data_IF_690311266391
#
_entry.id   IF_690311266391
#
_cell.length_a   1.000
_cell.length_b   1.000
_cell.length_c   1.000
_cell.angle_alpha   90.00
_cell.angle_beta   90.00
_cell.angle_gamma   90.00
#
_symmetry.space_group_name_H-M   'P 1'
#
loop_
_entity.id
_entity.type
_entity.pdbx_description
1 polymer ?
#
# COMPACT_ATOMS: atom_id res chain seq x y z
N UNK A 1 -30.25 -59.68 -29.58
CA UNK A 1 -29.28 -59.12 -29.49
C UNK A 1 -30.11 -57.89 -30.11
N UNK A 2 -29.67 -56.22 -30.33
CA UNK A 2 -29.74 -54.99 -30.95
C UNK A 2 -28.39 -54.98 -32.07
N UNK A 3 -28.96 -55.29 -33.14
CA UNK A 3 -27.68 -54.76 -34.17
C UNK A 3 -27.30 -53.53 -34.20
N UNK A 4 -26.16 -53.71 -33.99
CA UNK A 4 -25.51 -52.17 -34.38
C UNK A 4 -25.53 -51.50 -35.57
N UNK A 5 -26.27 -50.18 -35.31
CA UNK A 5 -26.58 -49.16 -36.63
C UNK A 5 -24.89 -48.89 -37.31
N UNK A 6 -24.68 -49.15 -38.43
CA UNK A 6 -23.57 -48.38 -39.07
C UNK A 6 -23.30 -46.79 -39.54
N UNK A 7 -22.26 -46.26 -39.13
CA UNK A 7 -21.63 -44.98 -38.90
C UNK A 7 -22.37 -44.04 -40.09
N UNK A 8 -22.71 -45.15 -41.29
CA UNK A 8 -23.12 -44.31 -42.43
C UNK A 8 -24.75 -43.66 -42.08
N UNK A 9 -25.52 -44.24 -41.09
CA UNK A 9 -27.00 -44.06 -40.48
C UNK A 9 -26.95 -42.66 -39.24
N UNK A 10 -25.60 -42.55 -38.40
CA UNK A 10 -25.79 -41.77 -37.84
C UNK A 10 -25.37 -40.72 -38.23
N UNK A 11 -24.51 -40.44 -38.98
CA UNK A 11 -24.71 -39.07 -39.43
C UNK A 11 -25.73 -38.84 -40.29
N UNK A 12 -26.64 -39.60 -41.22
CA UNK A 12 -27.81 -38.94 -41.97
C UNK A 12 -28.78 -38.77 -40.90
N UNK A 13 -29.01 -39.15 -39.81
CA UNK A 13 -29.59 -38.60 -39.15
C UNK A 13 -29.32 -37.39 -38.55
N UNK A 14 -28.36 -37.34 -37.86
CA UNK A 14 -27.71 -36.03 -37.63
C UNK A 14 -27.32 -34.65 -38.72
N UNK A 15 -27.72 -34.89 -39.89
CA UNK A 15 -27.52 -34.20 -41.21
C UNK A 15 -29.30 -33.81 -40.96
N UNK A 16 -30.27 -34.53 -40.58
CA UNK A 16 -31.50 -34.14 -40.68
C UNK A 16 -32.16 -33.34 -40.16
N UNK A 17 -31.17 -33.17 -38.84
CA UNK A 17 -31.02 -32.83 -37.59
C UNK A 17 -30.79 -30.95 -37.61
N UNK A 18 -30.10 -30.87 -39.03
CA UNK A 18 -29.35 -29.89 -39.48
C UNK A 18 -27.87 -30.07 -39.00
N UNK A 19 -27.34 -30.84 -38.55
CA UNK A 19 -25.81 -30.90 -37.73
C UNK A 19 -24.99 -31.37 -39.33
N UNK A 20 -24.21 -30.94 -40.04
CA UNK A 20 -23.10 -31.79 -40.93
C UNK A 20 -22.12 -31.52 -39.83
N UNK A 21 -22.08 -32.72 -39.65
CA UNK A 21 -20.65 -33.52 -39.73
C UNK A 21 -19.69 -34.59 -40.33
N UNK A 22 -18.51 -34.74 -40.12
CA UNK A 22 -17.86 -35.27 -40.71
C UNK A 22 -18.01 -37.26 -40.33
N UNK A 23 -18.21 -38.07 -41.48
CA UNK A 23 -18.08 -39.38 -40.94
C UNK A 23 -16.81 -39.90 -39.76
N UNK A 24 -15.99 -39.13 -40.20
CA UNK A 24 -15.04 -39.52 -39.43
C UNK A 24 -14.64 -38.92 -37.77
N UNK A 25 -15.83 -37.40 -38.10
CA UNK A 25 -16.10 -37.00 -36.48
C UNK A 25 -16.93 -37.77 -35.84
N UNK A 26 -17.77 -38.80 -36.48
CA UNK A 26 -18.99 -39.03 -35.66
C UNK A 26 -18.19 -40.60 -35.33
N UNK A 27 -17.24 -40.93 -36.08
CA UNK A 27 -16.51 -42.26 -35.37
C UNK A 27 -15.78 -41.82 -34.56
N UNK A 28 -14.79 -40.76 -34.35
CA UNK A 28 -13.85 -40.50 -33.59
C UNK A 28 -14.92 -40.41 -32.09
N UNK A 29 -16.31 -39.76 -32.30
CA UNK A 29 -17.20 -39.40 -31.56
C UNK A 29 -17.21 -40.79 -30.47
N UNK A 30 -17.77 -41.36 -31.30
CA UNK A 30 -17.93 -42.79 -30.91
C UNK A 30 -16.97 -43.75 -30.06
N UNK A 31 -16.32 -44.14 -30.81
CA UNK A 31 -14.93 -44.52 -30.38
C UNK A 31 -14.23 -43.94 -28.88
N UNK A 32 -15.06 -42.78 -28.77
CA UNK A 32 -14.19 -41.93 -27.59
C UNK A 32 -15.62 -42.08 -26.51
N UNK A 33 -16.63 -43.03 -26.54
CA UNK A 33 -17.56 -43.50 -25.69
C UNK A 33 -17.09 -43.98 -24.74
N UNK A 34 -16.67 -43.08 -23.39
CA UNK A 34 -15.95 -43.62 -22.00
C UNK A 34 -14.71 -42.85 -21.36
N UNK A 35 -14.33 -41.91 -22.76
CA UNK A 35 -13.04 -41.34 -22.22
C UNK A 35 -13.68 -39.51 -22.89
N UNK A 36 -14.36 -39.48 -21.57
CA UNK A 36 -14.84 -37.93 -21.42
C UNK A 36 -15.48 -37.58 -22.46
N UNK A 37 -16.83 -37.50 -22.32
CA UNK A 37 -18.28 -36.85 -22.44
C UNK A 37 -19.35 -36.07 -21.23
N UNK A 38 -18.90 -36.06 -19.86
CA UNK A 38 -19.51 -36.07 -18.91
C UNK A 38 -18.46 -34.94 -18.65
N UNK A 39 -17.23 -34.30 -19.14
CA UNK A 39 -16.61 -33.13 -18.20
C UNK A 39 -17.12 -32.45 -19.79
N UNK A 40 -18.17 -31.04 -18.16
CA UNK A 40 -18.77 -29.62 -19.58
C UNK A 40 -18.12 -28.94 -19.71
N UNK A 41 -16.45 -29.00 -19.26
CA UNK A 41 -15.30 -28.21 -19.67
C UNK A 41 -14.99 -28.47 -20.98
N UNK A 42 -14.48 -27.07 -21.66
CA UNK A 42 -13.92 -27.50 -22.70
C UNK A 42 -12.69 -27.89 -22.88
N UNK A 43 -12.00 -28.49 -24.05
CA UNK A 43 -10.84 -28.63 -23.68
C UNK A 43 -9.73 -27.12 -24.44
N UNK A 44 -9.00 -26.77 -23.12
CA UNK A 44 -8.38 -25.82 -23.32
C UNK A 44 -6.71 -25.94 -23.92
N UNK A 45 -6.96 -25.73 -25.11
CA UNK A 45 -5.57 -25.33 -26.19
C UNK A 45 -4.56 -24.48 -25.12
N UNK A 46 -3.54 -25.04 -24.67
CA UNK A 46 -2.76 -24.36 -24.18
C UNK A 46 -1.50 -24.49 -25.31
N UNK A 47 -1.43 -22.82 -25.32
CA UNK A 47 0.24 -22.46 -26.34
C UNK A 47 0.98 -22.30 -25.19
N UNK A 48 1.87 -23.41 -24.78
CA UNK A 48 3.26 -23.14 -24.32
C UNK A 48 4.09 -22.02 -24.89
N UNK A 49 4.35 -21.12 -23.38
CA UNK A 49 4.88 -19.87 -23.61
C UNK A 49 6.47 -20.32 -23.46
N UNK A 50 7.36 -20.63 -24.99
CA UNK A 50 8.99 -20.76 -24.52
C UNK A 50 10.31 -20.04 -23.60
N UNK A 51 9.13 -18.86 -23.20
CA UNK A 51 10.28 -17.83 -22.73
C UNK A 51 10.31 -18.00 -20.87
N UNK A 52 8.94 -18.33 -20.38
CA UNK A 52 8.52 -18.62 -19.26
C UNK A 52 8.80 -19.63 -18.80
N UNK A 53 9.61 -20.29 -19.14
CA UNK A 53 10.16 -21.62 -18.24
C UNK A 53 10.24 -22.29 -16.97
N UNK A 54 10.11 -23.04 -16.26
CA UNK A 54 9.65 -23.47 -14.44
C UNK A 54 11.37 -22.40 -14.17
N UNK A 55 12.08 -23.13 -14.39
CA UNK A 55 13.43 -22.52 -14.00
C UNK A 55 13.76 -21.18 -14.55
N UNK A 56 13.20 -20.55 -15.36
CA UNK A 56 13.13 -18.70 -15.49
C UNK A 56 12.13 -18.30 -14.46
N UNK A 57 11.28 -18.93 -14.23
CA UNK A 57 9.92 -18.21 -13.45
C UNK A 57 10.98 -18.51 -11.55
N UNK A 58 11.40 -20.04 -11.20
CA UNK A 58 12.40 -19.76 -10.12
C UNK A 58 13.41 -19.08 -10.04
N UNK A 59 14.37 -18.49 -11.55
CA UNK A 59 15.67 -17.44 -11.35
C UNK A 59 14.76 -16.31 -11.24
N UNK A 60 13.35 -15.92 -11.48
CA UNK A 60 12.53 -14.30 -11.15
C UNK A 60 12.52 -14.35 -9.36
N UNK A 61 11.47 -15.35 -9.31
CA UNK A 61 11.28 -15.74 -7.88
C UNK A 61 12.55 -14.90 -6.79
N UNK A 62 13.59 -16.43 -6.57
CA UNK A 62 14.91 -15.61 -6.35
C UNK A 62 14.98 -14.51 -5.93
N UNK A 63 15.41 -13.70 -7.64
CA UNK A 63 15.11 -12.24 -7.39
C UNK A 63 14.61 -11.22 -6.96
N UNK A 64 13.38 -11.39 -6.26
CA UNK A 64 12.38 -10.56 -6.06
C UNK A 64 12.10 -11.03 -4.50
N UNK A 65 12.23 -12.31 -4.41
CA UNK A 65 11.84 -12.56 -3.08
C UNK A 65 13.50 -12.06 -2.13
N UNK A 66 13.62 -10.65 -2.01
CA UNK A 66 14.61 -10.83 -1.13
C UNK A 66 14.16 -8.98 -0.51
N UNK A 67 15.05 -8.62 0.48
CA UNK A 67 14.40 -7.68 1.24
C UNK A 67 14.55 -6.48 -0.01
N UNK A 68 15.33 -5.94 -0.62
CA UNK A 68 15.76 -4.96 -1.39
C UNK A 68 15.98 -5.59 -3.21
N UNK A 69 14.75 -5.84 -3.84
CA UNK A 69 14.48 -6.47 -5.11
C UNK A 69 15.14 -5.50 -6.14
N UNK A 70 16.18 -5.70 -7.44
CA UNK A 70 16.68 -5.11 -8.39
C UNK A 70 15.54 -4.50 -8.99
N UNK A 71 15.89 -4.02 -10.08
CA UNK A 71 14.93 -3.64 -10.64
C UNK A 71 14.05 -4.40 -11.81
N UNK A 72 12.94 -4.67 -12.19
CA UNK A 72 12.77 -5.46 -13.30
C UNK A 72 13.14 -5.14 -14.94
N UNK A 73 13.70 -4.30 -15.16
CA UNK A 73 15.20 -4.33 -16.03
C UNK A 73 16.39 -4.91 -15.55
N UNK A 74 16.83 -5.02 -14.69
CA UNK A 74 18.08 -5.32 -14.35
C UNK A 74 17.80 -7.00 -14.19
N UNK A 75 16.77 -7.65 -13.59
CA UNK A 75 16.06 -8.64 -13.49
C UNK A 75 16.11 -9.35 -15.52
N UNK A 76 15.60 -8.53 -15.72
CA UNK A 76 15.17 -8.89 -17.26
C UNK A 76 16.53 -9.24 -18.38
N UNK A 77 17.74 -8.32 -17.89
CA UNK A 77 18.90 -8.50 -18.25
C UNK A 77 19.61 -9.63 -17.96
N UNK A 78 19.51 -9.96 -16.83
CA UNK A 78 20.03 -11.04 -15.69
C UNK A 78 19.43 -12.81 -16.88
N UNK A 79 18.10 -12.69 -16.55
CA UNK A 79 17.54 -13.37 -17.30
C UNK A 79 17.17 -13.65 -18.83
N UNK A 80 17.89 -12.90 -19.54
CA UNK A 80 17.77 -12.96 -21.02
C UNK A 80 16.62 -12.74 -21.81
N UNK A 81 15.72 -11.69 -20.56
CA UNK A 81 14.30 -11.45 -21.21
C UNK A 81 13.87 -10.57 -21.27
N UNK A 82 12.52 -9.83 -21.63
CA UNK A 82 12.19 -8.35 -21.99
C UNK A 82 11.43 -8.04 -20.69
N UNK A 83 11.42 -7.06 -20.24
CA UNK A 83 10.89 -6.65 -18.96
C UNK A 83 9.63 -6.79 -19.20
N UNK A 84 8.98 -7.09 -20.26
CA UNK A 84 7.21 -7.08 -20.30
C UNK A 84 7.04 -8.49 -19.63
N UNK A 85 8.21 -9.39 -19.78
CA UNK A 85 8.27 -10.80 -19.49
C UNK A 85 8.28 -10.93 -18.08
N UNK A 86 9.39 -10.38 -17.54
CA UNK A 86 9.41 -10.34 -15.74
C UNK A 86 8.10 -9.80 -15.23
N UNK A 87 7.86 -8.69 -15.87
CA UNK A 87 6.22 -7.96 -14.94
C UNK A 87 5.12 -8.97 -15.39
N UNK A 88 5.01 -9.85 -16.44
CA UNK A 88 3.88 -11.13 -16.28
C UNK A 88 4.32 -12.04 -15.41
N UNK A 89 5.45 -12.47 -15.22
CA UNK A 89 5.81 -13.62 -14.46
C UNK A 89 5.59 -12.95 -13.07
N UNK A 90 5.94 -12.00 -12.44
CA UNK A 90 5.82 -11.29 -11.32
C UNK A 90 4.27 -11.42 -10.61
N UNK A 91 3.27 -10.75 -12.19
CA UNK A 91 2.28 -11.40 -12.07
C UNK A 91 1.39 -12.69 -12.09
N UNK A 92 1.70 -13.70 -12.76
CA UNK A 92 1.25 -14.81 -12.34
C UNK A 92 1.44 -15.67 -11.00
N UNK A 93 2.95 -15.43 -10.22
CA UNK A 93 3.10 -15.27 -9.19
C UNK A 93 2.72 -14.97 -8.42
N UNK A 94 1.68 -14.09 -8.36
CA UNK A 94 0.55 -13.29 -7.68
C UNK A 94 1.74 -11.89 -6.64
N UNK A 95 3.23 -11.58 -7.33
CA UNK A 95 3.72 -10.41 -6.44
C UNK A 95 3.04 -9.22 -7.10
N UNK A 96 2.92 -8.08 -5.97
CA UNK A 96 2.68 -6.35 -6.28
C UNK A 96 3.85 -5.91 -5.65
N UNK A 97 3.92 -4.64 -6.62
CA UNK A 97 5.35 -3.76 -6.60
C UNK A 97 4.40 -2.33 -5.25
N UNK A 98 4.98 -2.19 -4.32
CA UNK A 98 4.40 -1.46 -3.28
C UNK A 98 5.74 -0.73 -3.14
N UNK A 99 5.12 0.57 -2.87
CA UNK A 99 6.51 1.57 -2.51
C UNK A 99 6.89 1.38 -1.11
N UNK A 100 8.36 1.51 -0.50
CA UNK A 100 8.06 1.29 0.48
C UNK A 100 8.49 2.81 1.14
N UNK A 101 7.40 2.99 2.56
CA UNK A 101 7.14 4.34 3.39
C UNK A 101 8.45 4.88 3.83
N UNK A 102 9.08 5.99 3.76
CA UNK A 102 10.00 6.59 4.46
C UNK A 102 9.82 6.69 6.15
N UNK A 103 11.18 5.90 6.95
CA UNK A 103 10.95 5.92 8.54
C UNK A 103 11.99 6.08 8.59
N UNK A 104 12.13 6.71 10.24
CA UNK A 104 13.34 7.33 10.73
C UNK A 104 14.15 5.63 10.91
N UNK A 105 15.62 5.42 10.67
CA UNK A 105 16.35 4.34 11.31
C UNK A 105 16.77 4.16 12.62
N UNK A 106 16.17 3.04 13.24
CA UNK A 106 16.16 2.91 14.36
C UNK A 106 17.65 2.34 14.82
N UNK A 107 18.17 2.39 15.85
CA UNK A 107 19.19 1.39 16.15
C UNK A 107 18.63 0.31 17.18
N UNK A 108 19.32 -0.53 17.28
CA UNK A 108 18.71 -1.18 18.04
C UNK A 108 18.78 -1.22 19.61
N UNK A 109 19.67 -0.39 20.20
CA UNK A 109 19.68 0.42 21.41
C UNK A 109 17.97 1.03 21.71
N UNK A 110 17.55 1.96 20.33
CA UNK A 110 16.31 2.57 20.39
C UNK A 110 14.96 1.61 20.32
N UNK A 111 15.03 0.61 19.73
CA UNK A 111 14.12 -0.56 19.57
C UNK A 111 14.02 -1.09 21.00
N UNK A 112 15.21 -1.50 21.48
CA UNK A 112 14.84 -1.77 23.00
C UNK A 112 14.02 -0.59 23.96
N UNK A 113 14.59 0.58 23.81
CA UNK A 113 14.11 1.51 24.64
C UNK A 113 12.86 1.81 24.09
N UNK A 114 12.35 1.63 22.76
CA UNK A 114 10.69 1.59 22.73
C UNK A 114 9.77 0.61 23.11
N UNK A 115 10.65 -1.19 22.73
CA UNK A 115 10.09 -2.19 23.66
C UNK A 115 9.74 -2.13 25.06
N UNK A 116 11.18 -2.15 25.74
CA UNK A 116 10.36 -1.60 27.03
C UNK A 116 9.53 -0.36 27.71
N UNK A 117 10.05 0.55 26.98
CA UNK A 117 8.80 1.74 27.26
C UNK A 117 7.33 1.48 27.38
N UNK A 118 7.34 1.17 26.23
CA UNK A 118 5.63 0.83 25.49
C UNK A 118 4.45 -0.17 26.31
N UNK A 119 5.61 -1.14 27.00
CA UNK A 119 5.01 -2.24 27.88
C UNK A 119 4.65 -1.82 28.93
N UNK A 120 5.87 -1.06 29.66
CA UNK A 120 5.37 -0.25 31.05
C UNK A 120 4.47 1.10 30.68
N UNK A 121 4.19 2.08 29.89
CA UNK A 121 2.99 2.72 29.38
C UNK A 121 1.81 2.24 29.41
N UNK A 122 1.88 0.94 28.66
CA UNK A 122 0.45 0.18 28.20
C UNK A 122 -0.37 -0.24 29.69
N UNK A 123 0.50 -0.31 30.66
CA UNK A 123 0.21 -1.06 31.99
C UNK A 123 -0.20 0.04 32.52
N UNK A 124 0.18 1.15 32.38
CA UNK A 124 0.17 2.55 32.86
C UNK A 124 -1.10 2.95 32.37
N UNK A 125 -1.49 2.81 31.08
CA UNK A 125 -3.10 3.22 30.62
C UNK A 125 -4.26 2.29 31.21
N UNK A 126 -3.51 0.88 30.67
CA UNK A 126 -4.93 -0.10 30.91
C UNK A 126 -5.76 0.46 32.40
N UNK A 127 -6.84 -0.66 32.31
CA UNK A 127 -7.74 -0.48 33.41
C UNK A 127 -8.17 1.26 33.53
N UNK A 128 -9.03 1.42 31.88
CA UNK A 128 -9.52 3.50 32.27
C UNK A 128 -8.50 3.99 32.83
N UNK A 129 -7.03 3.79 33.12
CA UNK A 129 -6.06 4.84 34.03
C UNK A 129 -5.79 5.66 32.96
N UNK A 130 -6.03 5.35 31.50
CA UNK A 130 -5.51 6.35 30.26
C UNK A 130 -6.15 7.78 30.72
N UNK A 131 -7.62 7.99 31.42
CA UNK A 131 -8.40 8.87 30.97
C UNK A 131 -7.77 10.29 32.33
N UNK A 132 -6.81 9.65 33.11
CA UNK A 132 -5.74 10.53 34.26
C UNK A 132 -4.52 11.01 33.08
N UNK A 133 -4.12 10.76 32.07
CA UNK A 133 -3.27 11.30 31.32
C UNK A 133 -3.95 12.29 30.52
N UNK A 134 -2.73 12.97 30.14
CA UNK A 134 -2.59 14.65 29.11
C UNK A 134 -1.38 14.07 28.31
N UNK A 135 -1.74 13.96 26.74
CA UNK A 135 -1.02 13.92 26.31
C UNK A 135 -0.67 15.35 25.81
N UNK A 136 0.92 15.60 25.71
CA UNK A 136 0.63 17.19 25.18
C UNK A 136 2.04 17.32 23.70
N UNK A 137 2.15 17.82 23.23
CA UNK A 137 2.88 18.12 21.56
C UNK A 137 3.17 19.43 21.44
N UNK A 138 3.90 19.40 20.60
CA UNK A 138 4.26 21.14 20.08
C UNK A 138 4.08 20.50 18.49
N UNK A 139 3.58 21.68 17.73
CA UNK A 139 3.41 21.25 16.16
C UNK A 139 4.00 22.71 15.57
N UNK A 140 4.72 23.14 14.40
CA UNK A 140 4.38 24.22 13.28
C UNK A 140 3.38 24.20 12.77
N UNK A 141 2.48 25.55 12.65
CA UNK A 141 1.83 25.77 11.62
C UNK A 141 2.45 26.57 10.66
N UNK A 142 2.32 26.30 9.34
CA UNK A 142 2.74 27.29 8.18
C UNK A 142 1.51 27.80 7.35
N UNK A 143 2.00 29.44 7.46
CA UNK A 143 0.55 30.07 6.70
C UNK A 143 0.91 30.08 5.21
N UNK A 144 2.25 29.64 4.98
CA UNK A 144 2.03 29.42 3.54
C UNK A 144 1.78 27.93 3.00
N UNK A 145 0.88 27.90 1.95
CA UNK A 145 0.28 26.69 1.61
C UNK A 145 0.95 25.58 1.18
N UNK A 146 0.71 24.89 2.18
CA UNK A 146 0.70 23.06 2.22
C UNK A 146 1.27 22.24 1.04
N UNK A 147 0.38 23.02 0.20
CA UNK A 147 0.78 22.17 -1.17
C UNK A 147 1.83 22.02 -2.21
N UNK A 148 2.73 23.57 -1.84
CA UNK A 148 3.94 24.32 -2.72
C UNK A 148 3.51 24.24 -3.90
N UNK A 149 4.54 24.47 -4.62
CA UNK A 149 4.45 24.72 -5.88
C UNK A 149 5.06 22.63 -6.47
N UNK A 150 3.99 22.71 -7.21
CA UNK A 150 4.10 21.20 -7.40
C UNK A 150 5.08 20.85 -9.03
N UNK A 151 6.12 20.18 -8.78
CA UNK A 151 7.01 19.79 -9.58
C UNK A 151 6.74 19.22 -11.05
N UNK A 152 5.35 19.27 -11.35
CA UNK A 152 4.68 18.84 -13.04
C UNK A 152 4.07 19.87 -13.39
N UNK A 153 4.49 20.54 -14.95
CA UNK A 153 3.72 21.57 -15.28
C UNK A 153 3.99 20.44 -16.68
N UNK A 154 2.62 21.24 -17.50
CA UNK A 154 1.72 20.27 -18.72
C UNK A 154 2.48 21.68 -19.72
N UNK A 155 3.08 21.43 -20.26
CA UNK A 155 3.59 22.93 -21.85
C UNK A 155 3.03 22.29 -23.04
N UNK A 156 2.55 22.55 -24.16
CA UNK A 156 1.99 22.44 -25.13
C UNK A 156 3.76 22.63 -26.26
N UNK A 157 3.36 21.79 -27.01
CA UNK A 157 4.72 21.55 -27.74
C UNK A 157 4.94 22.58 -28.91
N UNK A 158 3.79 23.45 -29.24
CA UNK A 158 3.72 24.02 -30.20
C UNK A 158 4.17 25.24 -29.99
N UNK A 159 3.75 25.56 -28.62
CA UNK A 159 4.32 27.40 -28.39
C UNK A 159 5.01 26.98 -26.79
N UNK A 160 6.05 26.92 -26.26
CA UNK A 160 6.50 26.13 -25.09
C UNK A 160 6.42 27.71 -24.15
N UNK A 161 5.50 28.01 -23.14
CA UNK A 161 5.58 28.74 -22.11
C UNK A 161 6.94 28.36 -21.10
N UNK A 162 7.94 28.58 -21.74
CA UNK A 162 9.35 28.67 -20.66
C UNK A 162 9.35 28.86 -19.37
N UNK A 163 8.21 30.11 -19.03
CA UNK A 163 7.98 30.53 -17.30
C UNK A 163 7.29 29.68 -16.17
N UNK A 164 6.49 28.68 -17.44
CA UNK A 164 6.13 27.70 -15.87
C UNK A 164 6.71 26.76 -15.91
N UNK A 165 8.25 26.59 -16.57
CA UNK A 165 8.61 25.27 -16.54
C UNK A 165 9.86 25.77 -14.95
N UNK A 166 10.05 27.34 -14.61
CA UNK A 166 10.75 27.76 -13.77
C UNK A 166 9.94 27.64 -12.45
N UNK A 167 10.25 26.90 -11.34
CA UNK A 167 9.98 26.52 -10.22
C UNK A 167 11.30 27.81 -9.05
N UNK A 168 10.46 28.69 -8.98
CA UNK A 168 11.11 29.19 -8.24
C UNK A 168 11.18 28.79 -6.93
N UNK A 169 12.27 28.21 -5.91
CA UNK A 169 12.30 27.86 -4.67
C UNK A 169 12.33 29.29 -3.60
N UNK A 170 11.43 28.74 -3.15
CA UNK A 170 11.81 30.31 -1.86
C UNK A 170 12.73 30.15 -0.96
N UNK A 171 13.76 30.77 -0.82
CA UNK A 171 14.76 30.66 -0.26
C UNK A 171 14.48 30.60 1.59
N UNK A 172 13.57 31.82 1.67
CA UNK A 172 13.32 31.32 3.32
C UNK A 172 12.26 30.40 3.55
N UNK A 173 12.47 30.01 4.70
CA UNK A 173 11.21 29.30 5.65
C UNK A 173 10.05 29.68 5.67
N UNK A 174 9.18 28.96 4.94
CA UNK A 174 7.46 29.38 4.73
C UNK A 174 7.28 30.14 6.57
N UNK A 175 6.83 31.06 6.38
CA UNK A 175 6.43 31.84 7.65
C UNK A 175 5.39 30.62 8.45
N UNK A 176 5.72 30.77 9.79
CA UNK A 176 5.03 29.81 10.86
C UNK A 176 5.08 30.50 11.81
N UNK A 177 3.96 29.87 12.81
CA UNK A 177 4.16 29.50 14.26
C UNK A 177 4.22 28.47 14.67
N UNK A 178 4.26 28.26 15.98
CA UNK A 178 4.26 27.50 16.73
C UNK A 178 3.96 27.14 17.49
N UNK A 179 2.52 26.25 17.92
CA UNK A 179 1.88 25.76 18.55
C UNK A 179 2.06 24.72 19.67
N UNK A 180 1.79 24.90 20.98
CA UNK A 180 1.87 23.95 22.07
C UNK A 180 0.07 23.55 22.97
N UNK A 181 -0.04 22.25 22.86
CA UNK A 181 -1.47 22.13 23.11
C UNK A 181 -1.36 20.39 23.74
N UNK A 182 -2.26 19.87 24.36
CA UNK A 182 -2.52 19.13 25.20
C UNK A 182 -3.74 18.25 24.52
N UNK A 183 -3.63 17.09 24.85
CA UNK A 183 -5.59 16.40 24.96
C UNK A 183 -5.28 15.29 26.26
N UNK A 184 -6.65 15.22 26.93
CA UNK A 184 -7.06 14.33 27.91
C UNK A 184 -8.43 13.75 27.10
N UNK A 185 -8.84 12.60 28.05
CA UNK A 185 -10.35 12.14 27.82
C UNK A 185 -11.05 13.03 28.57
N UNK A 186 -10.93 13.76 28.64
CA UNK A 186 -11.76 14.71 29.21
C UNK A 186 -12.35 16.14 28.72
N UNK A 187 -10.77 16.44 27.14
CA UNK A 187 -10.98 17.64 26.63
C UNK A 187 -9.81 17.54 26.34
N UNK A 188 -9.81 19.30 25.28
CA UNK A 188 -8.36 20.08 25.30
C UNK A 188 -7.92 20.60 26.19
N UNK A 189 -6.53 20.98 26.34
CA UNK A 189 -6.15 22.17 27.36
C UNK A 189 -6.28 23.56 26.21
N UNK A 190 -5.94 24.41 26.59
CA UNK A 190 -5.87 26.31 25.85
C UNK A 190 -4.62 25.69 24.97
N UNK A 191 -4.70 26.25 23.73
CA UNK A 191 -3.50 26.46 22.60
C UNK A 191 -2.68 27.51 22.90
N UNK A 192 -1.68 27.50 23.14
CA UNK A 192 -0.31 28.09 23.37
C UNK A 192 0.32 28.18 22.18
N UNK A 193 0.85 29.71 21.73
CA UNK A 193 1.27 29.88 20.98
C UNK A 193 2.60 30.52 21.28
N UNK A 194 3.64 29.79 20.63
CA UNK A 194 4.83 30.25 20.77
C UNK A 194 5.23 31.68 20.02
N UNK A 195 5.95 32.11 20.74
CA UNK A 195 6.24 33.77 19.63
C UNK A 195 7.12 33.49 18.73
N UNK A 196 7.06 34.01 17.33
CA UNK A 196 7.69 33.36 16.70
C UNK A 196 9.62 33.96 16.81
N UNK A 197 10.73 33.61 16.24
CA UNK A 197 11.83 34.01 16.28
C UNK A 197 12.61 33.81 17.88
N UNK A 198 11.61 32.94 18.77
CA UNK A 198 12.10 33.00 20.15
C UNK A 198 12.74 31.33 20.12
N UNK A 199 14.15 31.22 20.02
CA UNK A 199 14.62 29.69 20.54
C UNK A 199 14.02 29.47 21.93
N UNK A 200 13.30 28.37 21.96
CA UNK A 200 12.90 27.72 22.89
C UNK A 200 13.76 27.04 24.41
N UNK A 201 14.04 28.25 25.33
CA UNK A 201 14.75 27.59 26.30
C UNK A 201 13.75 27.06 27.56
N UNK A 202 14.32 26.05 28.06
CA UNK A 202 14.02 25.25 29.55
C UNK A 202 12.89 26.70 30.04
N UNK A 203 13.62 28.11 30.46
CA UNK A 203 12.77 28.75 30.93
C UNK A 203 11.80 29.10 31.09
N UNK A 204 11.63 29.67 29.23
CA UNK A 204 11.12 30.13 28.68
C UNK A 204 9.31 29.37 28.72
N UNK A 205 9.88 27.59 28.47
CA UNK A 205 8.60 26.20 28.28
C UNK A 205 8.37 26.59 29.55
N UNK A 206 9.36 26.66 30.45
CA UNK A 206 8.71 25.90 32.04
C UNK A 206 7.61 27.74 32.58
N UNK A 207 7.88 28.69 32.09
CA UNK A 207 7.46 30.12 33.21
C UNK A 207 6.24 30.29 31.77
N UNK A 208 6.55 29.87 30.53
CA UNK A 208 5.11 30.73 29.66
C UNK A 208 4.15 29.42 28.73
N UNK A 209 4.89 28.06 29.31
CA UNK A 209 3.58 27.00 29.26
C UNK A 209 3.49 26.23 30.17
N UNK A 210 4.79 25.49 30.70
CA UNK A 210 4.11 24.25 32.11
C UNK A 210 3.46 25.26 33.34
N UNK A 211 3.66 26.17 33.87
CA UNK A 211 3.34 26.94 34.76
C UNK A 211 2.01 27.51 34.61
N UNK A 212 1.63 27.94 33.66
CA UNK A 212 -0.07 28.30 32.90
C UNK A 212 -0.70 26.80 32.72
N UNK A 213 -0.10 25.82 31.76
CA UNK A 213 -0.53 24.55 31.99
C UNK A 213 -1.21 23.76 33.21
N UNK A 214 0.13 23.49 33.84
CA UNK A 214 -0.35 23.45 35.29
C UNK A 214 -1.63 23.91 36.17
N UNK A 215 -1.69 25.25 36.06
CA UNK A 215 -2.09 25.79 37.28
C UNK A 215 -3.41 26.15 36.95
N UNK A 216 -3.60 26.37 35.09
CA UNK A 216 -5.21 26.80 34.74
C UNK A 216 -5.68 25.62 34.39
N UNK A 217 -5.21 24.95 32.97
CA UNK A 217 -5.82 23.49 31.90
C UNK A 217 -5.49 22.64 33.39
N UNK A 218 -4.83 21.75 33.66
CA UNK A 218 -5.29 20.69 34.57
C UNK A 218 -6.27 20.67 35.66
N UNK A 219 -6.29 21.64 36.27
CA UNK A 219 -7.39 21.94 37.56
C UNK A 219 -9.06 21.93 36.68
N UNK A 220 -8.81 22.62 35.61
CA UNK A 220 -9.96 22.27 34.55
C UNK A 220 -10.70 21.54 33.80
N UNK A 221 -9.58 20.33 33.79
CA UNK A 221 -9.60 19.24 33.25
C UNK A 221 -10.10 18.37 33.53
N UNK A 222 -9.69 18.67 35.14
CA UNK A 222 -9.96 17.02 35.88
C UNK A 222 -11.02 17.52 37.52
N UNK A 223 -11.51 18.66 37.20
CA UNK A 223 -12.58 19.25 38.12
C UNK A 223 -13.15 17.97 38.52
N UNK A 224 -14.16 17.55 37.72
CA UNK A 224 -15.27 16.82 37.59
C UNK A 224 -15.13 15.36 38.43
N UNK A 225 -13.93 15.20 38.59
CA UNK A 225 -13.61 14.12 39.40
C UNK A 225 -13.98 14.08 40.59
N UNK A 226 -14.12 15.66 41.99
CA UNK A 226 -14.51 15.57 42.96
C UNK A 226 -15.78 15.37 43.13
N UNK A 227 -16.60 15.42 41.97
CA UNK A 227 -17.82 15.25 42.00
C UNK A 227 -18.87 13.71 42.35
N UNK A 228 -18.13 12.64 42.43
CA UNK A 228 -18.41 11.53 41.39
C UNK A 228 -17.64 10.59 42.81
N UNK A 229 -17.11 11.29 43.80
CA UNK A 229 -16.71 10.28 44.63
C UNK A 229 -17.49 10.24 46.28
#
# INVERSE_FOLDING_TARGET
>A
MPRKKSMIVWRDILKKDGICVSQQTVSNIKRNIGLQRNSVEKIKFSRQRPVATPSTVLKVIQAIDVNDPPTQRSIAKACHASQSTISRIIKQVNFTLRKKQKVHKLTSSNVEKRRRRAIRLYRQLANNRYKNFITTDESWFYLDGTEGKRKVCYIKKSDPDYDRMILQQDSSRPQGFMVWAGISSYGKTSLRFVKPGVKMNSDYYINNILKPFLSRDVPRLFSNKKKNK
#
